data_IF_066413687645
#
_entry.id   IF_066413687645
#
_cell.length_a   1.000
_cell.length_b   1.000
_cell.length_c   1.000
_cell.angle_alpha   90.00
_cell.angle_beta   90.00
_cell.angle_gamma   90.00
#
_symmetry.space_group_name_H-M   'P 1'
#
loop_
_entity.id
_entity.type
_entity.pdbx_description
1 polymer ?
#
# COMPACT_ATOMS: atom_id res chain seq x y z
N UNK A 1 -2.60 -5.65 1.04
CA UNK A 1 -1.99 -5.78 2.47
C UNK A 1 -2.49 -4.47 3.19
N UNK A 2 -3.51 -4.79 4.20
CA UNK A 2 -3.70 -3.09 4.82
C UNK A 2 -3.20 -3.90 6.59
N UNK A 3 -2.51 -3.67 7.61
CA UNK A 3 -3.68 -2.71 8.47
C UNK A 3 -2.98 -1.73 9.13
N UNK A 4 -3.50 -0.45 9.67
CA UNK A 4 -3.60 0.42 10.63
C UNK A 4 -2.96 0.04 12.21
N UNK A 5 -2.29 -1.59 11.95
CA UNK A 5 -1.53 -2.04 13.66
C UNK A 5 -0.31 -2.80 13.37
N UNK A 6 0.49 -2.28 13.88
CA UNK A 6 1.84 -2.96 14.04
C UNK A 6 1.73 -4.27 13.84
N UNK A 7 1.48 -5.15 12.45
CA UNK A 7 1.47 -6.13 12.84
C UNK A 7 2.16 -6.52 11.38
N UNK A 8 3.28 -5.97 10.76
CA UNK A 8 4.22 -5.92 9.66
C UNK A 8 5.24 -6.87 10.62
N UNK A 9 5.24 -8.22 10.90
CA UNK A 9 6.40 -8.83 10.93
C UNK A 9 7.37 -9.29 10.13
N UNK A 10 8.33 -8.53 9.66
CA UNK A 10 9.37 -8.91 8.97
C UNK A 10 9.11 -9.61 7.55
N UNK A 11 8.29 -8.97 6.86
CA UNK A 11 7.84 -9.74 5.40
C UNK A 11 9.19 -8.89 4.28
N UNK A 12 10.24 -10.00 4.53
CA UNK A 12 11.12 -9.02 3.90
C UNK A 12 11.11 -9.98 2.60
N UNK A 13 10.21 -11.09 2.02
CA UNK A 13 10.34 -11.64 0.84
C UNK A 13 8.75 -12.16 0.22
N UNK A 14 8.19 -10.90 0.72
CA UNK A 14 6.48 -11.01 -0.35
C UNK A 14 6.91 -10.34 -1.80
N UNK A 15 7.54 -10.99 -2.69
CA UNK A 15 7.51 -10.89 -3.91
C UNK A 15 5.93 -10.96 -4.56
N UNK A 16 6.00 -10.00 -5.86
CA UNK A 16 4.44 -10.80 -6.58
C UNK A 16 3.10 -10.27 -6.15
N UNK A 17 3.28 -9.46 -5.29
CA UNK A 17 1.71 -8.88 -4.64
C UNK A 17 0.59 -7.74 -5.92
N UNK A 18 0.09 -8.54 -6.55
CA UNK A 18 -1.22 -8.30 -7.49
C UNK A 18 -1.60 -7.24 -7.44
N UNK A 19 -2.32 -6.89 -5.90
CA UNK A 19 -3.02 -6.25 -5.83
C UNK A 19 -2.92 -5.61 -4.17
N UNK A 20 -2.47 -3.89 -4.05
CA UNK A 20 -2.55 -3.28 -3.13
C UNK A 20 -4.34 -2.33 -2.67
N UNK A 21 -4.34 -2.39 -1.68
CA UNK A 21 -5.88 -1.44 -1.42
C UNK A 21 -5.19 -0.68 0.33
N UNK A 22 -5.50 0.36 0.36
CA UNK A 22 -5.39 1.55 1.40
C UNK A 22 -6.52 1.86 2.06
N UNK A 23 -7.24 1.12 2.95
CA UNK A 23 -8.26 2.21 3.59
C UNK A 23 -8.04 3.06 4.14
N UNK A 24 -7.16 3.54 4.60
CA UNK A 24 -6.61 5.16 5.18
C UNK A 24 -5.57 5.71 3.81
N UNK A 25 -5.77 6.67 3.45
CA UNK A 25 -4.39 7.57 2.74
C UNK A 25 -3.06 7.72 4.02
N UNK A 26 -2.33 7.47 3.65
CA UNK A 26 -1.06 7.54 4.92
C UNK A 26 -0.79 8.84 4.84
N UNK A 27 -0.03 9.22 5.98
CA UNK A 27 0.17 10.78 6.64
C UNK A 27 1.08 11.61 5.26
N UNK A 28 2.10 10.90 4.36
CA UNK A 28 2.31 11.42 3.34
C UNK A 28 2.57 10.77 1.95
N UNK A 29 2.75 11.17 0.77
CA UNK A 29 3.01 10.93 -0.40
C UNK A 29 4.31 9.69 -0.60
N UNK A 30 4.98 10.39 -0.10
CA UNK A 30 6.42 9.45 -0.01
C UNK A 30 5.76 7.81 1.35
N UNK A 31 5.36 7.80 1.84
CA UNK A 31 4.48 6.25 2.41
C UNK A 31 3.80 5.61 1.45
N UNK A 32 2.77 6.70 0.51
CA UNK A 32 2.19 5.83 0.16
C UNK A 32 2.68 5.25 -1.03
N UNK A 33 3.79 6.04 -2.01
CA UNK A 33 4.29 5.56 -2.84
C UNK A 33 5.83 3.86 -2.65
N UNK A 34 5.86 4.30 -1.32
CA UNK A 34 6.50 2.82 -0.60
C UNK A 34 5.64 1.50 -0.31
N UNK A 35 4.14 2.05 0.28
CA UNK A 35 3.30 1.37 0.38
C UNK A 35 2.72 0.50 -0.95
N UNK A 36 3.02 1.41 -2.29
CA UNK A 36 2.34 0.78 -3.39
C UNK A 36 3.47 0.10 -4.23
N UNK A 37 4.54 0.45 -3.82
CA UNK A 37 5.78 -0.58 -4.39
C UNK A 37 6.26 -1.73 -4.80
N UNK A 38 5.37 -2.51 -3.53
CA UNK A 38 5.45 -3.87 -3.28
C UNK A 38 4.49 -4.67 -4.28
N UNK A 39 3.67 -3.89 -5.25
CA UNK A 39 3.16 -4.58 -6.57
C UNK A 39 3.73 -3.86 -7.66
N UNK A 40 3.71 -4.46 -8.94
CA UNK A 40 3.97 -4.33 -9.98
C UNK A 40 5.61 -4.57 -10.72
N UNK A 41 6.06 -5.25 -9.87
CA UNK A 41 7.35 -6.17 -9.88
C UNK A 41 7.26 -6.67 -10.97
N UNK A 42 8.71 -6.76 -11.56
CA UNK A 42 9.06 -7.86 -12.66
C UNK A 42 8.32 -8.21 -14.19
N UNK A 43 8.09 -6.96 -14.50
CA UNK A 43 7.05 -6.56 -15.67
C UNK A 43 5.67 -6.77 -15.94
N UNK A 44 5.01 -6.79 -14.80
CA UNK A 44 3.80 -7.35 -14.70
C UNK A 44 2.92 -5.93 -14.30
N UNK A 45 2.00 -6.13 -14.54
CA UNK A 45 0.93 -4.79 -13.71
C UNK A 45 0.40 -5.16 -12.53
N UNK A 46 0.50 -4.27 -11.71
CA UNK A 46 0.03 -3.98 -10.49
C UNK A 46 -1.33 -2.97 -9.93
N UNK A 47 -2.26 -3.20 -9.43
CA UNK A 47 -3.14 -2.38 -9.20
C UNK A 47 -3.13 -1.80 -7.44
N UNK A 48 -3.49 -0.82 -7.10
CA UNK A 48 -3.38 -0.24 -6.20
C UNK A 48 -4.77 0.64 -5.92
N UNK A 49 -5.61 0.23 -5.02
CA UNK A 49 -6.86 1.14 -4.84
C UNK A 49 -6.62 1.42 -3.13
N UNK A 50 -7.02 3.71 -3.46
CA UNK A 50 -6.85 3.85 -2.07
C UNK A 50 -7.78 4.88 -1.91
N UNK A 51 -8.46 4.59 -0.28
CA UNK A 51 -9.98 4.80 0.14
C UNK A 51 -9.54 6.20 0.34
N UNK A 52 -10.33 7.26 0.63
CA UNK A 52 -10.58 8.65 0.41
C UNK A 52 -11.72 9.06 1.50
N UNK A 53 -11.65 9.49 2.78
CA UNK A 53 -12.59 9.89 3.58
C UNK A 53 -12.83 11.62 3.85
N UNK A 54 -13.49 11.98 3.71
CA UNK A 54 -13.47 13.48 4.12
C UNK A 54 -12.53 13.72 5.35
N UNK A 55 -12.34 13.09 6.20
CA UNK A 55 -11.47 13.67 7.57
C UNK A 55 -10.01 13.27 7.01
N UNK A 56 -9.39 12.94 6.22
CA UNK A 56 -8.09 12.63 5.86
C UNK A 56 -7.80 13.85 4.86
N UNK A 57 -8.79 14.21 3.95
CA UNK A 57 -8.86 15.35 3.13
C UNK A 57 -9.01 16.48 3.59
N UNK A 58 -8.32 16.90 4.38
CA UNK A 58 -7.49 18.24 5.09
C UNK A 58 -7.27 19.43 3.87
#
# INVERSE_FOLDING_TARGET
IITNTTIFQKFSDVDDIKFVINFDYPNCSEDYVHRIGRTARSNKSGTAYTFFTTSIMK
#
